data_IF_764340638904
#
_entry.id   IF_764340638904
#
_cell.length_a   1.000
_cell.length_b   1.000
_cell.length_c   1.000
_cell.angle_alpha   90.00
_cell.angle_beta   90.00
_cell.angle_gamma   90.00
#
_symmetry.space_group_name_H-M   'P 1'
#
loop_
_entity.id
_entity.type
_entity.pdbx_description
1 polymer ?
#
# COMPACT_ATOMS: atom_id res chain seq x y z
N UNK A 1 14.34 -11.32 -53.80
CA UNK A 1 15.22 -10.19 -52.98
C UNK A 1 14.36 -9.44 -53.83
N UNK A 2 13.81 -8.32 -53.50
CA UNK A 2 12.91 -7.08 -54.60
C UNK A 2 14.17 -6.09 -53.90
N UNK A 3 14.63 -5.92 -55.42
CA UNK A 3 15.83 -4.81 -55.21
C UNK A 3 15.06 -3.76 -55.40
N UNK A 4 14.12 -3.06 -55.85
CA UNK A 4 13.28 -1.89 -55.62
C UNK A 4 12.95 -2.00 -53.71
N UNK A 5 12.75 -2.53 -53.26
CA UNK A 5 12.69 -2.22 -51.33
C UNK A 5 13.93 -1.96 -50.85
N UNK A 6 15.35 -2.11 -51.06
CA UNK A 6 16.29 -1.91 -50.73
C UNK A 6 16.59 -0.48 -50.99
N UNK A 7 16.56 0.03 -52.26
CA UNK A 7 16.61 1.49 -52.34
C UNK A 7 15.63 2.42 -51.73
N UNK A 8 14.51 1.70 -51.31
CA UNK A 8 13.66 2.66 -50.72
C UNK A 8 13.88 2.81 -49.27
N UNK A 9 14.73 1.75 -48.47
CA UNK A 9 15.23 1.97 -47.27
C UNK A 9 16.53 2.77 -46.89
N UNK A 10 17.30 3.07 -48.04
CA UNK A 10 18.78 4.16 -48.39
C UNK A 10 17.96 5.44 -48.49
N UNK A 11 16.92 5.73 -48.82
CA UNK A 11 16.43 7.20 -49.03
C UNK A 11 15.89 7.28 -47.71
N UNK A 12 15.30 6.40 -46.84
CA UNK A 12 14.77 6.65 -45.56
C UNK A 12 15.89 6.81 -44.27
N UNK A 13 17.20 5.99 -44.14
CA UNK A 13 17.90 6.49 -43.53
C UNK A 13 19.00 7.84 -43.76
N UNK A 14 19.32 8.47 -45.36
CA UNK A 14 19.81 9.59 -45.45
C UNK A 14 19.02 10.82 -45.13
N UNK A 15 18.14 11.11 -43.88
CA UNK A 15 17.21 12.32 -43.68
C UNK A 15 17.03 12.29 -42.36
N UNK A 16 18.23 11.87 -41.01
CA UNK A 16 18.32 12.27 -40.18
C UNK A 16 19.19 12.38 -39.23
N UNK A 17 20.20 13.34 -40.54
CA UNK A 17 21.56 14.30 -40.18
C UNK A 17 20.99 15.91 -40.13
N UNK A 18 20.13 16.35 -39.06
CA UNK A 18 20.02 17.47 -38.97
C UNK A 18 20.62 18.01 -37.48
N UNK A 19 22.01 17.91 -37.47
CA UNK A 19 22.77 18.85 -36.34
C UNK A 19 22.09 19.77 -36.04
N UNK A 20 21.22 19.89 -34.69
CA UNK A 20 20.45 20.77 -33.74
C UNK A 20 21.46 20.60 -32.68
N UNK A 21 22.78 20.83 -32.52
CA UNK A 21 23.08 21.11 -31.44
C UNK A 21 22.43 21.74 -30.54
N UNK A 22 21.67 21.00 -29.49
CA UNK A 22 20.88 20.77 -28.35
C UNK A 22 21.80 21.20 -27.22
N UNK A 23 22.39 22.08 -26.79
CA UNK A 23 22.97 22.69 -25.53
C UNK A 23 22.40 21.81 -24.48
N UNK A 24 22.30 20.45 -24.14
CA UNK A 24 22.18 20.11 -22.47
C UNK A 24 23.14 20.88 -21.89
N UNK A 25 22.00 21.61 -21.03
CA UNK A 25 22.61 22.54 -20.19
C UNK A 25 22.43 21.23 -19.27
N UNK A 26 23.66 21.18 -18.09
CA UNK A 26 23.71 20.53 -17.09
C UNK A 26 22.02 20.39 -16.25
N UNK A 27 21.55 19.63 -16.36
CA UNK A 27 20.66 19.24 -15.41
C UNK A 27 21.07 18.80 -13.80
N UNK A 28 21.77 19.89 -13.20
CA UNK A 28 21.73 19.52 -12.04
C UNK A 28 20.45 18.80 -11.98
N UNK A 29 20.60 17.28 -11.60
CA UNK A 29 19.79 17.18 -10.56
C UNK A 29 19.41 16.99 -9.44
N UNK A 30 18.94 18.93 -9.20
CA UNK A 30 18.51 19.38 -8.04
C UNK A 30 17.66 18.45 -7.10
N UNK A 31 18.32 17.53 -6.45
CA UNK A 31 17.83 16.89 -5.00
C UNK A 31 16.28 17.44 -5.17
N UNK A 32 15.56 16.89 -5.74
CA UNK A 32 13.87 16.28 -5.52
C UNK A 32 13.94 15.23 -5.01
N UNK A 33 14.87 15.63 -3.66
CA UNK A 33 14.58 14.26 -2.52
C UNK A 33 12.82 14.46 -2.47
N UNK A 34 11.91 13.56 -2.57
CA UNK A 34 10.68 13.38 -2.31
C UNK A 34 10.38 14.01 -1.31
N UNK A 35 9.68 15.21 -0.44
CA UNK A 35 9.74 15.60 0.06
C UNK A 35 8.95 14.75 1.38
N UNK A 36 9.80 14.70 2.00
CA UNK A 36 9.40 13.56 3.70
C UNK A 36 7.86 14.43 4.04
N UNK A 37 7.07 13.24 3.57
CA UNK A 37 5.49 13.50 3.56
C UNK A 37 4.76 14.40 4.75
N UNK A 38 5.29 15.50 4.26
CA UNK A 38 3.68 17.19 5.00
C UNK A 38 2.48 16.12 4.57
N UNK A 39 2.27 14.81 4.65
CA UNK A 39 1.09 14.56 4.28
C UNK A 39 0.68 14.78 5.92
N UNK A 40 -0.20 15.78 6.09
CA UNK A 40 -1.70 15.37 6.75
C UNK A 40 -1.92 14.44 6.14
N UNK A 41 -2.05 13.10 7.08
CA UNK A 41 -2.52 12.15 6.98
C UNK A 41 -4.21 12.27 6.10
N UNK A 42 -4.47 12.47 5.22
CA UNK A 42 -5.62 12.32 4.40
C UNK A 42 -6.63 10.92 4.63
N UNK A 43 -6.99 11.24 6.01
CA UNK A 43 -7.85 9.99 6.64
C UNK A 43 -9.41 9.80 5.67
N UNK A 44 -9.14 10.68 4.98
CA UNK A 44 -10.53 10.53 3.90
C UNK A 44 -9.98 9.38 3.00
N UNK A 45 -8.64 8.90 2.51
CA UNK A 45 -8.41 8.18 1.79
C UNK A 45 -7.62 6.74 1.70
N UNK A 46 -7.68 5.67 0.97
CA UNK A 46 -6.88 4.55 1.37
C UNK A 46 -5.07 4.69 1.35
N UNK A 47 -4.75 5.99 0.50
CA UNK A 47 -3.48 5.87 0.76
C UNK A 47 -2.78 4.65 -0.31
N UNK A 48 -1.59 4.30 -0.03
CA UNK A 48 -0.46 3.12 0.36
C UNK A 48 -0.54 2.19 1.20
N UNK A 49 -1.94 1.19 1.61
CA UNK A 49 -1.77 0.70 2.94
C UNK A 49 -0.80 -0.74 3.02
N UNK A 50 -0.27 -0.59 1.59
CA UNK A 50 0.71 -1.78 1.69
C UNK A 50 2.03 -1.26 2.09
N UNK A 51 2.47 -0.42 1.55
CA UNK A 51 3.37 0.40 2.11
C UNK A 51 3.62 1.30 3.32
N UNK A 52 2.51 1.56 3.65
CA UNK A 52 2.18 1.86 5.01
C UNK A 52 2.84 0.86 6.45
N UNK A 53 1.64 -0.33 5.69
CA UNK A 53 2.33 -1.21 6.61
C UNK A 53 3.34 -2.16 6.67
N UNK A 54 4.30 -2.50 5.67
CA UNK A 54 5.24 -2.46 5.29
C UNK A 54 6.20 -1.76 6.70
N UNK A 55 6.43 -0.45 5.73
CA UNK A 55 7.40 0.23 6.45
C UNK A 55 6.31 0.62 8.19
N UNK A 56 5.41 -0.03 8.95
CA UNK A 56 5.42 -0.15 9.98
C UNK A 56 6.04 -0.88 10.56
N UNK A 57 6.22 -1.96 10.14
CA UNK A 57 6.97 -3.54 10.30
C UNK A 57 8.29 -3.08 10.62
N UNK A 58 9.19 -2.12 9.26
CA UNK A 58 10.42 -2.27 8.81
C UNK A 58 11.10 -1.19 9.98
N UNK A 59 10.38 -0.45 10.70
CA UNK A 59 10.23 0.66 11.58
C UNK A 59 11.14 0.15 12.34
N UNK A 60 11.61 1.00 13.61
CA UNK A 60 12.26 0.80 15.20
C UNK A 60 13.19 -0.57 15.51
N UNK A 61 13.56 -1.02 14.26
CA UNK A 61 14.55 -2.41 14.36
C UNK A 61 15.97 -2.17 13.98
N UNK A 62 16.71 -2.92 14.82
CA UNK A 62 18.25 -2.74 14.24
C UNK A 62 18.34 -3.83 13.44
N UNK A 63 19.02 -3.28 12.14
CA UNK A 63 19.06 -4.71 11.11
C UNK A 63 20.48 -5.17 10.82
N UNK A 64 21.14 -6.46 10.33
CA UNK A 64 22.29 -6.41 10.75
C UNK A 64 23.61 -5.93 9.82
N UNK A 65 24.37 -5.51 10.52
CA UNK A 65 25.61 -4.42 9.71
C UNK A 65 25.36 -3.08 10.04
N UNK A 66 24.09 -2.36 11.07
CA UNK A 66 24.02 -1.45 11.62
C UNK A 66 24.48 -1.18 12.80
N UNK A 67 24.71 -0.12 13.15
CA UNK A 67 25.72 0.73 13.89
C UNK A 67 25.27 0.60 15.51
N UNK A 68 25.17 0.31 16.24
CA UNK A 68 24.76 0.01 17.18
C UNK A 68 24.48 1.72 18.09
N UNK A 69 26.07 2.44 18.14
CA UNK A 69 25.90 3.83 18.42
C UNK A 69 25.09 4.77 17.50
N UNK A 70 24.60 4.44 16.44
CA UNK A 70 23.71 5.11 14.99
C UNK A 70 21.79 5.13 15.57
N UNK A 71 22.01 6.51 16.47
CA UNK A 71 20.65 6.61 16.50
C UNK A 71 19.50 6.80 15.42
N UNK A 72 20.31 6.66 14.08
CA UNK A 72 19.32 7.25 12.51
C UNK A 72 18.75 5.40 12.38
N UNK A 73 20.20 4.41 12.95
CA UNK A 73 19.22 2.91 12.65
C UNK A 73 18.63 3.14 13.25
N UNK A 74 17.52 3.28 14.18
CA UNK A 74 15.86 3.02 14.57
C UNK A 74 15.04 4.07 14.85
N UNK A 75 15.50 5.28 13.53
CA UNK A 75 14.70 6.45 13.44
C UNK A 75 13.26 5.96 12.65
N UNK A 76 12.29 6.67 13.01
CA UNK A 76 10.86 6.09 11.79
C UNK A 76 10.94 6.58 10.78
N UNK A 77 11.73 7.41 10.14
CA UNK A 77 12.23 7.76 9.01
C UNK A 77 13.21 7.32 8.21
N UNK A 78 13.52 6.34 9.05
CA UNK A 78 14.53 5.41 8.12
C UNK A 78 14.09 4.33 6.92
N UNK A 79 13.14 4.32 6.62
CA UNK A 79 12.51 3.71 5.48
C UNK A 79 11.64 4.07 4.81
N UNK A 80 11.70 3.86 3.59
CA UNK A 80 10.35 4.87 2.46
C UNK A 80 10.10 3.56 1.60
N UNK A 81 8.94 3.36 1.17
CA UNK A 81 8.11 2.66 0.63
C UNK A 81 7.45 3.43 -0.57
N UNK A 82 7.61 2.80 -1.72
CA UNK A 82 6.60 3.32 -3.04
C UNK A 82 6.50 2.26 -3.84
N UNK A 83 5.38 2.46 -4.73
CA UNK A 83 5.41 1.60 -5.64
C UNK A 83 5.80 2.20 -6.87
N UNK A 84 6.44 1.48 -7.65
CA UNK A 84 6.96 1.69 -8.78
C UNK A 84 6.76 0.69 -9.84
N UNK A 85 5.49 -0.03 -9.96
CA UNK A 85 4.83 -0.72 -10.95
C UNK A 85 3.67 -1.60 -10.27
N UNK A 86 2.81 -1.65 -11.33
CA UNK A 86 1.68 -2.85 -11.04
C UNK A 86 1.81 -3.68 -9.97
N UNK A 87 3.16 -4.47 -9.99
CA UNK A 87 3.71 -5.78 -9.74
C UNK A 87 4.57 -5.48 -8.06
N UNK A 88 5.43 -4.20 -7.94
CA UNK A 88 5.90 -4.09 -7.11
C UNK A 88 6.76 -2.74 -6.30
N UNK A 89 7.23 -2.81 -5.19
CA UNK A 89 7.34 -1.84 -4.45
C UNK A 89 9.27 -1.50 -4.36
N UNK A 90 9.73 -0.60 -3.89
CA UNK A 90 10.59 0.26 -3.47
C UNK A 90 10.98 0.15 -2.30
N UNK A 91 11.97 -0.47 -1.84
CA UNK A 91 12.37 -0.16 -0.21
C UNK A 91 13.85 0.54 -0.46
N UNK A 92 13.86 1.93 0.31
CA UNK A 92 14.75 2.52 0.43
C UNK A 92 15.04 3.25 1.73
N UNK A 93 16.00 2.55 2.19
CA UNK A 93 16.78 2.53 3.52
C UNK A 93 17.94 3.44 3.98
N UNK A 94 17.36 4.98 4.33
CA UNK A 94 18.22 5.93 4.01
C UNK A 94 19.31 5.68 5.33
N UNK A 95 19.10 4.93 5.56
CA UNK A 95 20.61 4.63 7.13
C UNK A 95 21.57 4.01 6.28
N UNK A 96 21.64 3.46 4.68
CA UNK A 96 22.40 2.96 4.42
C UNK A 96 22.43 3.44 3.20
N UNK A 97 22.98 4.07 2.89
CA UNK A 97 22.74 4.96 1.56
C UNK A 97 23.51 4.40 0.25
N UNK A 98 24.60 3.54 0.57
CA UNK A 98 25.43 2.35 -0.57
C UNK A 98 24.76 1.32 -0.83
N UNK A 99 23.82 0.63 0.10
CA UNK A 99 22.67 -0.33 -0.38
C UNK A 99 22.08 0.16 -1.55
N UNK A 100 22.25 -0.17 -2.76
CA UNK A 100 20.70 -0.58 -3.57
C UNK A 100 19.73 -0.61 -3.52
N UNK A 101 18.60 0.44 -4.08
CA UNK A 101 17.15 0.11 -3.77
C UNK A 101 16.83 -1.24 -4.11
N UNK A 102 15.91 -1.56 -2.92
CA UNK A 102 15.43 -2.95 -2.71
C UNK A 102 13.84 -2.89 -3.44
N UNK A 103 14.07 -3.83 -4.64
CA UNK A 103 12.98 -4.28 -5.28
C UNK A 103 11.98 -5.36 -4.76
N UNK A 104 11.00 -4.84 -4.39
CA UNK A 104 9.51 -5.98 -3.58
C UNK A 104 8.72 -6.50 -4.53
N UNK A 105 8.13 -7.41 -4.44
CA UNK A 105 6.62 -7.94 -5.65
C UNK A 105 5.60 -7.70 -4.36
N UNK A 106 4.63 -7.02 -5.36
CA UNK A 106 3.33 -6.96 -4.60
C UNK A 106 2.88 -7.99 -3.90
N UNK A 107 2.78 -9.14 -4.34
CA UNK A 107 2.12 -10.72 -4.17
C UNK A 107 3.29 -11.42 -2.68
N UNK A 108 4.23 -10.59 -2.36
CA UNK A 108 4.98 -10.58 -0.83
C UNK A 108 4.44 -9.81 0.23
N UNK A 109 3.99 -8.59 -0.31
CA UNK A 109 3.09 -7.60 0.49
C UNK A 109 1.53 -7.88 0.39
N UNK A 110 1.00 -8.41 -0.23
CA UNK A 110 -0.10 -8.72 -0.19
C UNK A 110 -0.26 -10.26 0.91
N UNK A 111 0.67 -10.57 0.86
CA UNK A 111 0.58 -12.23 1.65
C UNK A 111 0.23 -12.13 3.08
N UNK A 112 -0.52 -12.05 3.82
CA UNK A 112 -1.02 -11.53 5.47
C UNK A 112 0.09 -12.86 5.98
N UNK A 113 0.94 -14.06 5.72
CA UNK A 113 1.66 -14.20 6.64
C UNK A 113 3.22 -14.29 5.66
N UNK A 114 3.68 -12.88 5.05
CA UNK A 114 4.64 -12.68 5.11
C UNK A 114 5.10 -11.45 6.13
N UNK A 115 6.63 -12.00 6.40
CA UNK A 115 7.39 -11.42 7.55
C UNK A 115 8.55 -10.48 6.75
N UNK A 116 7.91 -9.55 6.43
CA UNK A 116 8.65 -8.35 5.80
C UNK A 116 9.99 -7.88 6.56
N UNK A 117 10.08 -7.80 7.49
CA UNK A 117 11.08 -7.38 8.68
C UNK A 117 12.32 -8.56 8.54
N UNK A 118 11.54 -10.17 9.12
CA UNK A 118 12.46 -11.29 8.57
C UNK A 118 13.16 -11.32 7.21
N UNK A 119 12.67 -10.74 6.57
CA UNK A 119 13.09 -11.01 4.36
C UNK A 119 13.93 -9.97 4.81
N UNK A 120 13.68 -8.58 5.10
CA UNK A 120 14.05 -7.69 4.88
C UNK A 120 15.79 -7.65 5.14
N UNK A 121 16.02 -8.36 6.63
CA UNK A 121 17.43 -9.18 7.55
C UNK A 121 18.23 -10.09 6.81
N UNK A 122 17.28 -11.03 6.36
CA UNK A 122 18.23 -11.78 5.60
C UNK A 122 18.90 -11.30 4.85
N UNK A 123 17.71 -10.47 3.71
CA UNK A 123 18.13 -9.73 2.29
C UNK A 123 19.55 -9.09 2.92
N UNK A 124 19.57 -8.37 3.34
CA UNK A 124 20.21 -6.70 4.16
C UNK A 124 22.05 -8.01 4.88
N UNK A 125 21.44 -8.60 5.66
CA UNK A 125 22.62 -9.25 6.17
C UNK A 125 23.53 -10.48 4.93
N UNK A 126 22.76 -11.04 4.07
CA UNK A 126 23.20 -11.88 3.18
C UNK A 126 24.55 -10.59 2.46
N UNK A 127 23.82 -9.65 1.57
CA UNK A 127 24.38 -8.67 0.86
C UNK A 127 25.54 -8.43 1.98
N UNK A 128 25.71 -7.88 2.94
CA UNK A 128 27.06 -7.17 4.11
C UNK A 128 27.41 -8.52 4.19
N UNK A 129 27.56 -9.46 3.36
CA UNK A 129 28.36 -10.63 3.61
C UNK A 129 28.58 -11.60 4.94
N UNK A 130 27.54 -11.25 5.58
CA UNK A 130 27.38 -12.44 6.91
C UNK A 130 26.88 -14.08 5.86
N UNK A 131 27.09 -14.88 6.70
CA UNK A 131 26.76 -15.59 6.47
C UNK A 131 25.78 -16.70 7.15
N UNK A 132 25.06 -17.32 6.58
CA UNK A 132 23.58 -17.98 6.72
C UNK A 132 23.30 -18.68 8.43
N UNK A 133 24.48 -19.40 8.98
CA UNK A 133 24.34 -19.72 10.28
C UNK A 133 24.69 -18.58 11.02
N UNK A 134 25.43 -17.35 10.70
CA UNK A 134 25.73 -15.94 11.54
C UNK A 134 24.26 -15.38 11.56
N UNK A 135 23.43 -15.20 10.71
CA UNK A 135 22.06 -15.00 10.41
C UNK A 135 21.40 -15.50 11.26
N UNK A 136 21.03 -16.52 11.40
CA UNK A 136 20.19 -17.69 12.07
C UNK A 136 20.41 -17.91 13.25
N UNK A 137 22.26 -17.43 14.26
CA UNK A 137 22.43 -17.12 15.11
C UNK A 137 21.73 -15.77 15.89
N UNK A 138 22.08 -14.75 14.48
CA UNK A 138 21.75 -13.40 15.25
C UNK A 138 20.15 -13.56 15.43
N UNK A 139 19.16 -13.89 14.27
CA UNK A 139 17.76 -13.62 14.32
C UNK A 139 17.10 -14.41 15.62
N UNK A 140 18.02 -15.48 16.10
CA UNK A 140 17.47 -16.15 17.62
C UNK A 140 17.47 -15.20 18.62
N UNK A 141 18.82 -14.47 18.90
CA UNK A 141 19.09 -13.61 19.51
C UNK A 141 17.95 -12.02 19.69
N UNK A 142 17.10 -12.28 18.59
CA UNK A 142 16.14 -10.97 18.59
C UNK A 142 15.39 -11.45 19.72
N UNK A 143 15.35 -9.98 20.31
CA UNK A 143 14.42 -9.82 21.44
C UNK A 143 13.08 -9.07 20.59
N UNK A 144 13.03 -8.67 19.76
CA UNK A 144 11.69 -8.27 18.60
C UNK A 144 11.45 -8.96 17.96
N UNK A 145 10.03 -9.23 17.42
CA UNK A 145 9.52 -10.11 16.32
C UNK A 145 8.20 -9.05 16.02
N UNK A 146 8.51 -8.77 14.49
CA UNK A 146 7.40 -7.61 14.30
C UNK A 146 6.22 -9.06 13.77
N UNK A 147 4.59 -8.27 13.82
CA UNK A 147 3.83 -9.12 13.26
C UNK A 147 4.26 -9.60 11.54
N UNK A 148 3.59 -10.54 11.27
CA UNK A 148 3.78 -10.53 9.42
C UNK A 148 2.90 -9.70 9.00
N UNK A 149 2.98 -9.46 7.34
CA UNK A 149 2.09 -8.15 7.05
C UNK A 149 0.74 -8.03 7.33
N UNK A 150 -0.25 -9.05 7.87
CA UNK A 150 -1.67 -9.46 8.03
C UNK A 150 -2.29 -8.92 6.68
N UNK A 151 -3.45 -8.83 7.18
CA UNK A 151 -4.53 -8.06 5.97
C UNK A 151 -4.39 -6.56 6.05
N UNK A 152 -3.41 -6.02 5.69
CA UNK A 152 -3.01 -4.58 5.26
C UNK A 152 -4.51 -3.89 4.66
N UNK A 153 -4.67 -4.31 3.74
CA UNK A 153 -5.96 -3.43 3.03
C UNK A 153 -6.87 -3.50 4.10
N UNK A 154 -8.00 -4.77 4.62
CA UNK A 154 -8.47 -4.65 5.96
C UNK A 154 -8.19 -4.08 7.12
N UNK A 155 -7.05 -3.81 7.33
CA UNK A 155 -6.46 -3.38 8.43
C UNK A 155 -6.77 -1.61 8.24
N UNK A 156 -6.45 -1.16 7.52
CA UNK A 156 -5.98 -0.29 6.71
C UNK A 156 -7.54 0.61 6.50
N UNK A 157 -8.25 -0.22 5.78
CA UNK A 157 -10.01 0.27 5.76
C UNK A 157 -10.68 0.51 6.71
N UNK A 158 -10.69 -0.33 7.73
CA UNK A 158 -11.48 -0.71 9.12
C UNK A 158 -10.26 0.80 10.06
N UNK A 159 -9.66 1.68 9.99
CA UNK A 159 -9.19 2.33 10.78
C UNK A 159 -9.58 3.65 9.88
N UNK A 160 -9.22 3.43 8.80
CA UNK A 160 -9.99 4.64 7.84
C UNK A 160 -11.93 4.98 8.36
N UNK A 161 -12.53 3.63 8.05
CA UNK A 161 -13.71 3.85 8.57
C UNK A 161 -14.42 4.33 10.47
N UNK A 162 -13.56 3.21 10.77
CA UNK A 162 -13.61 4.19 12.50
C UNK A 162 -12.83 5.45 13.08
N UNK A 163 -11.87 5.84 11.59
CA UNK A 163 -11.27 7.46 12.14
C UNK A 163 -12.99 8.28 11.66
N UNK A 164 -13.67 7.93 10.62
CA UNK A 164 -14.94 8.73 10.63
C UNK A 164 -15.66 8.44 11.51
N UNK A 165 -16.18 9.51 12.09
CA UNK A 165 -16.93 9.57 13.54
C UNK A 165 -18.63 9.43 13.23
N UNK A 166 -19.09 10.12 11.96
CA UNK A 166 -20.46 10.63 11.92
C UNK A 166 -20.99 9.86 9.90
N UNK A 167 -21.60 8.34 10.37
CA UNK A 167 -22.39 8.60 9.15
C UNK A 167 -23.92 8.77 9.23
N UNK A 168 -24.46 8.62 7.70
CA UNK A 168 -26.40 8.82 7.53
C UNK A 168 -26.58 8.31 8.82
N UNK A 169 -27.42 8.75 9.37
CA UNK A 169 -28.39 8.01 10.29
C UNK A 169 -27.87 8.08 11.62
N UNK A 170 -26.66 7.98 11.97
CA UNK A 170 -25.94 7.69 13.18
C UNK A 170 -26.64 7.60 14.16
N UNK A 171 -27.37 6.89 15.05
CA UNK A 171 -27.72 7.64 16.86
C UNK A 171 -26.47 7.08 17.38
N UNK A 172 -26.89 7.28 18.73
CA UNK A 172 -26.21 7.00 20.18
C UNK A 172 -25.33 6.24 19.81
N UNK A 173 -26.68 5.15 19.57
CA UNK A 173 -25.80 3.63 19.79
C UNK A 173 -24.73 3.13 18.72
N UNK A 174 -24.36 4.31 17.53
CA UNK A 174 -23.63 4.05 16.43
C UNK A 174 -21.99 4.45 17.17
N UNK A 175 -21.57 5.24 17.78
CA UNK A 175 -20.61 5.47 18.60
C UNK A 175 -19.87 4.46 19.51
N UNK A 176 -19.69 3.35 19.16
CA UNK A 176 -18.96 1.66 19.75
C UNK A 176 -17.51 2.16 18.73
N UNK A 177 -16.86 1.44 19.71
CA UNK A 177 -15.46 1.27 19.16
C UNK A 177 -15.17 0.17 18.47
N UNK A 178 -14.39 0.00 17.69
CA UNK A 178 -14.06 -1.04 16.46
C UNK A 178 -15.42 -1.31 16.05
N UNK A 179 -16.17 -0.46 15.58
CA UNK A 179 -17.34 -0.37 14.57
C UNK A 179 -17.59 -1.91 13.78
N UNK A 180 -16.30 -0.83 12.77
CA UNK A 180 -16.20 -2.05 11.81
C UNK A 180 -15.45 -3.07 11.53
N UNK A 181 -15.81 -4.06 11.01
CA UNK A 181 -15.07 -5.64 10.80
C UNK A 181 -14.62 -5.06 9.31
N UNK A 182 -13.65 -5.34 8.67
CA UNK A 182 -13.14 -5.47 7.45
C UNK A 182 -12.57 -7.39 6.70
N UNK A 183 -13.19 -7.98 6.50
CA UNK A 183 -12.74 -9.63 6.50
C UNK A 183 -12.07 -9.81 4.65
N UNK A 184 -11.15 -10.32 3.85
CA UNK A 184 -11.26 -10.98 2.88
C UNK A 184 -11.70 -12.04 2.28
N UNK A 185 -13.37 -12.14 1.52
CA UNK A 185 -14.19 -13.16 1.76
C UNK A 185 -13.71 -14.02 0.58
N UNK A 186 -12.68 -14.01 -0.46
CA UNK A 186 -12.21 -14.47 -1.64
C UNK A 186 -12.53 -14.12 -2.86
N UNK A 187 -11.65 -14.00 -4.14
CA UNK A 187 -12.16 -14.08 -5.40
C UNK A 187 -11.96 -12.20 -5.57
N UNK A 188 -10.98 -11.62 -4.56
CA UNK A 188 -10.53 -10.26 -4.94
C UNK A 188 -11.68 -9.62 -4.32
N UNK A 189 -12.47 -10.12 -3.25
CA UNK A 189 -13.20 -9.66 -2.52
C UNK A 189 -13.38 -9.14 -1.27
N UNK A 190 -13.39 -7.77 -0.38
CA UNK A 190 -13.40 -7.52 0.98
C UNK A 190 -15.18 -7.53 1.49
N UNK A 191 -15.71 -8.37 2.89
CA UNK A 191 -16.48 -7.81 3.44
C UNK A 191 -16.34 -6.41 4.71
N UNK A 192 -17.23 -5.53 4.35
CA UNK A 192 -17.04 -4.27 5.39
C UNK A 192 -18.59 -4.69 5.93
N UNK A 193 -18.20 -5.13 7.57
CA UNK A 193 -19.41 -5.56 8.22
C UNK A 193 -19.38 -4.40 9.34
N UNK A 194 -20.38 -3.64 9.57
CA UNK A 194 -20.74 -2.70 10.37
C UNK A 194 -21.52 -3.07 11.80
N UNK A 195 -20.96 -3.52 12.34
CA UNK A 195 -21.40 -4.08 13.58
C UNK A 195 -22.43 -3.83 14.60
N UNK A 196 -22.78 -2.03 14.37
CA UNK A 196 -23.79 -1.02 15.44
C UNK A 196 -24.64 -1.16 14.43
N UNK A 197 -24.69 -1.68 13.06
CA UNK A 197 -26.39 -1.17 12.29
C UNK A 197 -26.58 -2.93 11.81
N UNK A 198 -25.95 -4.04 11.78
CA UNK A 198 -25.58 -4.91 11.35
C UNK A 198 -25.86 -5.15 10.07
N UNK A 199 -25.06 -4.18 9.15
CA UNK A 199 -24.90 -4.17 7.91
C UNK A 199 -23.55 -4.25 7.08
N UNK A 200 -23.86 -5.31 6.23
CA UNK A 200 -22.56 -5.44 5.29
C UNK A 200 -22.76 -5.13 3.73
N UNK A 201 -21.42 -4.88 3.36
CA UNK A 201 -21.47 -4.31 2.00
C UNK A 201 -20.15 -4.78 1.56
N UNK A 202 -20.02 -5.01 0.31
CA UNK A 202 -18.76 -5.89 -0.46
C UNK A 202 -17.71 -4.54 -1.16
N UNK A 203 -16.67 -4.72 -1.02
CA UNK A 203 -15.79 -3.83 -1.91
C UNK A 203 -14.53 -4.57 -2.52
N UNK A 204 -14.26 -4.15 -3.74
CA UNK A 204 -13.22 -5.10 -4.21
C UNK A 204 -12.32 -4.95 -4.22
N UNK A 205 -11.18 -5.79 -4.06
CA UNK A 205 -9.61 -5.82 -3.80
C UNK A 205 -8.80 -4.64 -4.88
N UNK A 206 -9.05 -4.49 -5.86
CA UNK A 206 -8.94 -2.99 -6.71
C UNK A 206 -9.48 -1.64 -6.40
N UNK A 207 -10.59 -1.55 -5.73
CA UNK A 207 -10.51 -0.30 -5.04
C UNK A 207 -10.05 -0.17 -3.96
N UNK A 208 -9.70 -1.07 -2.91
CA UNK A 208 -9.01 -0.83 -2.02
C UNK A 208 -7.04 -0.68 -2.14
N UNK A 209 -6.85 -1.46 -3.23
CA UNK A 209 -5.61 -0.93 -4.04
C UNK A 209 -5.24 0.47 -4.52
N UNK A 210 -6.39 1.44 -4.74
CA UNK A 210 -6.93 2.45 -5.27
C UNK A 210 -6.53 3.81 -4.09
N UNK A 211 -5.13 4.37 -4.60
CA UNK A 211 -4.46 5.21 -3.52
C UNK A 211 -5.95 6.39 -3.48
N UNK A 212 -6.13 6.82 -4.30
CA UNK A 212 -7.33 7.39 -4.20
C UNK A 212 -9.26 7.35 -3.71
N UNK A 213 -8.78 5.97 -3.65
CA UNK A 213 -10.12 5.39 -2.87
C UNK A 213 -10.61 6.16 -1.34
N UNK A 214 -11.80 6.37 -1.37
CA UNK A 214 -12.42 7.12 -0.12
C UNK A 214 -13.13 6.04 0.12
N UNK A 215 -13.04 5.31 1.04
CA UNK A 215 -13.78 3.83 1.70
C UNK A 215 -14.50 4.07 2.95
N UNK A 216 -14.78 5.58 3.44
CA UNK A 216 -15.91 6.19 3.88
C UNK A 216 -16.84 6.64 3.44
N UNK A 217 -16.62 7.26 2.11
CA UNK A 217 -17.20 8.21 1.39
C UNK A 217 -18.12 6.89 0.41
N UNK A 218 -17.41 5.84 0.59
CA UNK A 218 -18.11 4.48 -0.58
C UNK A 218 -18.78 4.16 0.07
N UNK A 219 -18.86 3.84 1.61
CA UNK A 219 -19.44 2.83 2.73
C UNK A 219 -21.22 3.87 2.65
N UNK A 220 -20.65 5.28 3.09
CA UNK A 220 -21.96 5.76 3.33
C UNK A 220 -22.66 6.03 2.27
N UNK A 221 -22.59 5.99 1.19
CA UNK A 221 -23.11 5.75 -0.31
C UNK A 221 -23.64 4.09 -0.16
N UNK A 222 -23.28 3.07 0.25
CA UNK A 222 -23.67 1.98 0.68
C UNK A 222 -25.25 2.03 1.52
N UNK A 223 -24.52 2.51 2.48
CA UNK A 223 -25.80 2.41 3.52
C UNK A 223 -27.03 3.54 3.35
N UNK A 224 -26.54 4.29 2.18
CA UNK A 224 -27.92 5.32 2.00
C UNK A 224 -28.67 4.42 1.06
N UNK A 225 -27.79 3.63 -0.01
CA UNK A 225 -29.40 3.04 -1.03
C UNK A 225 -29.79 1.76 -0.07
N UNK A 226 -29.02 0.91 1.27
CA UNK A 226 -29.45 -0.10 2.03
C UNK A 226 -30.48 0.41 2.44
N UNK A 227 -30.35 1.83 3.22
CA UNK A 227 -31.73 2.13 3.70
C UNK A 227 -33.05 2.94 2.56
N UNK A 228 -32.89 3.04 1.65
CA UNK A 228 -33.77 3.17 0.33
C UNK A 228 -34.29 1.84 -0.06
N UNK A 229 -33.51 0.52 -0.08
CA UNK A 229 -33.81 -0.82 -0.45
C UNK A 229 -35.16 -0.83 0.76
N UNK A 230 -34.68 -0.85 1.98
CA UNK A 230 -34.98 -1.55 3.10
C UNK A 230 -36.49 -0.51 3.16
N UNK A 231 -36.39 0.52 2.99
CA UNK A 231 -38.25 1.41 2.60
C UNK A 231 -38.72 0.92 1.45
N UNK A 232 -38.14 0.60 0.52
CA UNK A 232 -39.32 0.19 -0.72
C UNK A 232 -39.69 -0.98 -0.33
N UNK A 233 -39.31 -1.88 0.35
CA UNK A 233 -39.19 -3.17 0.60
C UNK A 233 -40.67 -3.09 1.48
N UNK A 234 -40.59 -2.47 3.01
CA UNK A 234 -41.59 -2.35 4.04
C UNK A 234 -42.97 -1.37 3.25
N UNK A 235 -42.65 -0.32 2.11
CA UNK A 235 -44.12 0.24 1.35
C UNK A 235 -44.73 -1.16 0.37
N UNK A 236 -43.48 -2.07 -0.01
CA UNK A 236 -44.37 -3.43 -0.39
C UNK A 236 -45.23 -4.16 0.12
N UNK A 237 -44.74 -4.60 1.37
CA UNK A 237 -45.40 -5.52 2.11
C UNK A 237 -46.35 -4.67 2.70
N UNK A 238 -46.30 -3.55 3.07
CA UNK A 238 -47.69 -2.74 3.46
C UNK A 238 -49.25 -2.68 2.64
N UNK A 239 -48.55 -2.62 1.63
CA UNK A 239 -49.69 -3.27 0.07
C UNK A 239 -50.46 -4.60 0.26
N UNK A 240 -49.47 -5.35 0.86
CA UNK A 240 -49.69 -7.10 0.63
C UNK A 240 -51.03 -7.34 1.65
N UNK A 241 -50.55 -6.57 3.05
CA UNK A 241 -51.25 -7.24 4.18
C UNK A 241 -52.97 -6.34 4.24
N UNK A 242 -52.42 -5.39 3.72
CA UNK A 242 -54.32 -4.58 3.37
C UNK A 242 -55.21 -5.03 2.62
N UNK A 243 -55.43 -6.39 2.24
CA UNK A 243 -56.14 -6.94 1.63
C UNK A 243 -57.37 -8.12 2.76
#
# INVERSE_FOLDING_TARGET
VDLREVDRLRDLADTTENRNDVFLGAMAFGDVLPQPHDAGLRLDRMGDPLAERAWMLLSGIQYPGDRTDCPDSLAADRFHLYRVSATEYVIMDSCCRLDPELTIPIVLLTNPCFEVDRWYWCYVGLHRGFDKKELRGSERKRTWRSSPMGDALAEHATYLLDAERNYYNDGPACQVPRRFECNFVGGGLYEVYDTALQFAATVSEELLLNSRFNVSNWYAKQLAQGFHALQDAMEEWSCEWNL
#
